data_IF_185761444245
#
_entry.id   IF_185761444245
#
_cell.length_a   1.000
_cell.length_b   1.000
_cell.length_c   1.000
_cell.angle_alpha   90.00
_cell.angle_beta   90.00
_cell.angle_gamma   90.00
#
_symmetry.space_group_name_H-M   'P 1'
#
loop_
_entity.id
_entity.type
_entity.pdbx_description
1 polymer ?
#
# COMPACT_ATOMS: atom_id res chain seq x y z
N UNK A 1 -30.25 -6.32 -9.07
CA UNK A 1 -28.17 -6.99 -9.36
C UNK A 1 -27.94 -6.18 -10.17
N UNK A 2 -26.90 -4.99 -10.47
CA UNK A 2 -26.05 -4.81 -11.28
C UNK A 2 -25.24 -5.99 -12.13
N UNK A 3 -25.18 -5.90 -13.15
CA UNK A 3 -24.10 -6.75 -13.66
C UNK A 3 -22.38 -6.33 -13.39
N UNK A 4 -21.93 -7.50 -12.92
CA UNK A 4 -20.68 -7.23 -12.82
C UNK A 4 -19.92 -6.58 -13.75
N UNK A 5 -20.29 -6.79 -15.23
CA UNK A 5 -19.62 -5.74 -16.17
C UNK A 5 -20.39 -4.19 -16.32
N UNK A 6 -21.09 -4.12 -16.06
CA UNK A 6 -21.59 -2.76 -15.51
C UNK A 6 -20.94 -2.11 -14.43
N UNK A 7 -20.60 -2.80 -13.21
CA UNK A 7 -19.60 -2.49 -12.23
C UNK A 7 -18.33 -1.97 -12.86
N UNK A 8 -18.17 -2.81 -13.57
CA UNK A 8 -16.79 -2.48 -13.77
C UNK A 8 -16.60 -1.48 -14.97
N UNK A 9 -17.62 -1.33 -15.73
CA UNK A 9 -17.46 -0.44 -16.95
C UNK A 9 -17.40 1.22 -16.16
N UNK A 10 -18.45 1.23 -15.26
CA UNK A 10 -18.43 2.52 -14.17
C UNK A 10 -17.55 2.69 -13.60
N UNK A 11 -16.42 1.53 -13.24
CA UNK A 11 -15.45 1.88 -12.58
C UNK A 11 -14.42 2.68 -13.22
N UNK A 12 -14.22 2.05 -14.56
CA UNK A 12 -13.44 2.36 -15.43
C UNK A 12 -13.65 3.77 -16.19
N UNK A 13 -14.33 4.21 -16.34
CA UNK A 13 -15.48 5.43 -16.58
C UNK A 13 -14.42 6.86 -15.39
N UNK A 14 -15.26 6.34 -13.88
CA UNK A 14 -14.57 7.12 -13.23
C UNK A 14 -13.20 7.14 -12.69
N UNK A 15 -12.81 6.34 -13.13
CA UNK A 15 -10.96 6.30 -13.25
C UNK A 15 -10.46 6.66 -14.36
N UNK A 16 -11.45 7.04 -14.99
CA UNK A 16 -10.95 8.11 -16.80
C UNK A 16 -10.98 9.23 -16.18
N UNK A 17 -12.18 10.01 -15.95
CA UNK A 17 -12.74 10.90 -15.09
C UNK A 17 -11.78 11.65 -14.00
N UNK A 18 -11.54 10.70 -13.42
CA UNK A 18 -10.57 11.26 -11.85
C UNK A 18 -9.21 11.36 -12.33
N UNK A 19 -9.06 10.91 -13.71
CA UNK A 19 -7.09 10.76 -14.09
C UNK A 19 -7.32 12.00 -15.00
N UNK A 20 -8.32 12.53 -15.72
CA UNK A 20 -8.30 13.95 -16.46
C UNK A 20 -8.70 15.47 -15.58
N UNK A 21 -9.35 14.95 -14.11
CA UNK A 21 -9.54 16.18 -13.22
C UNK A 21 -8.18 16.66 -12.48
N UNK A 22 -7.55 14.79 -12.35
CA UNK A 22 -6.48 15.13 -11.53
C UNK A 22 -4.70 15.80 -12.34
N UNK A 23 -5.17 15.59 -14.03
CA UNK A 23 -4.19 16.37 -14.28
C UNK A 23 -4.65 18.35 -14.83
N UNK A 24 -5.72 18.36 -14.73
CA UNK A 24 -5.74 19.94 -14.47
C UNK A 24 -5.78 20.24 -13.32
N UNK A 25 -5.82 19.75 -12.27
CA UNK A 25 -5.61 20.02 -10.99
C UNK A 25 -4.18 20.32 -11.25
N UNK A 26 -3.03 19.66 -11.17
CA UNK A 26 -1.58 19.62 -11.29
C UNK A 26 -0.80 20.92 -11.60
N UNK A 27 -2.19 20.83 -13.41
CA UNK A 27 -1.70 22.07 -14.17
C UNK A 27 -1.52 23.22 -13.56
N UNK A 28 -3.21 23.26 -13.00
CA UNK A 28 -3.89 24.76 -12.05
C UNK A 28 -2.39 24.89 -11.34
N UNK A 29 -2.36 24.07 -10.42
CA UNK A 29 -1.04 24.07 -9.46
C UNK A 29 0.00 24.90 -9.63
N UNK A 30 0.51 24.35 -10.74
CA UNK A 30 1.86 24.75 -11.39
C UNK A 30 1.78 26.12 -11.91
N UNK A 31 0.62 26.69 -12.37
CA UNK A 31 0.75 28.19 -12.35
C UNK A 31 0.07 28.89 -11.46
N UNK A 32 0.03 27.92 -10.37
CA UNK A 32 -0.15 28.42 -9.13
C UNK A 32 1.17 29.32 -8.57
N UNK A 33 1.06 31.10 -8.14
CA UNK A 33 2.67 31.75 -7.94
C UNK A 33 3.03 30.55 -6.34
N UNK A 34 4.35 30.33 -6.48
CA UNK A 34 5.18 29.88 -5.24
C UNK A 34 4.85 28.43 -4.80
N UNK A 35 3.72 27.99 -5.88
CA UNK A 35 3.70 26.48 -6.05
C UNK A 35 5.38 25.49 -6.09
N UNK A 36 5.98 25.83 -7.36
CA UNK A 36 6.89 25.21 -7.60
C UNK A 36 8.27 25.86 -6.40
N UNK A 37 8.47 26.86 -5.97
CA UNK A 37 9.28 27.57 -5.01
C UNK A 37 8.74 26.55 -3.77
N UNK A 38 7.79 26.53 -3.11
CA UNK A 38 7.68 25.59 -1.93
C UNK A 38 8.14 24.21 -2.45
N UNK A 39 7.91 23.37 -3.47
CA UNK A 39 8.10 21.68 -3.55
C UNK A 39 9.44 22.05 -4.09
N UNK A 40 10.55 22.85 -4.41
CA UNK A 40 12.02 22.97 -4.00
C UNK A 40 12.03 22.68 -2.94
N UNK A 41 11.62 23.72 -1.43
CA UNK A 41 11.66 23.93 -0.50
C UNK A 41 11.62 22.65 0.37
N UNK A 42 10.41 21.97 -0.12
CA UNK A 42 9.94 20.69 0.15
C UNK A 42 11.30 19.73 -0.16
N UNK A 43 12.04 19.34 -1.57
CA UNK A 43 12.74 18.60 -1.48
C UNK A 43 13.95 18.57 -0.96
N UNK A 44 14.61 20.27 -0.78
CA UNK A 44 15.86 20.43 0.31
C UNK A 44 15.57 19.89 1.64
N UNK A 45 14.10 20.01 1.92
CA UNK A 45 13.63 19.34 3.63
C UNK A 45 13.57 18.05 3.96
N UNK A 46 13.38 17.50 2.59
CA UNK A 46 13.44 15.99 2.83
C UNK A 46 15.06 15.26 2.64
N UNK A 47 15.43 16.05 2.00
CA UNK A 47 17.08 15.41 1.57
C UNK A 47 17.83 15.67 3.24
N UNK A 48 16.75 17.07 3.86
CA UNK A 48 17.48 17.20 4.89
C UNK A 48 17.05 15.58 6.31
N UNK A 49 15.75 15.89 5.97
CA UNK A 49 14.91 14.67 7.14
C UNK A 49 15.85 13.21 6.66
N UNK A 50 15.96 12.78 5.70
CA UNK A 50 16.83 11.53 5.32
C UNK A 50 18.20 11.92 5.66
N UNK A 51 18.63 12.49 5.67
CA UNK A 51 20.36 12.87 6.38
C UNK A 51 20.19 12.73 7.95
N UNK A 52 19.29 13.17 8.45
CA UNK A 52 18.81 12.72 10.21
C UNK A 52 18.40 11.22 10.10
N UNK A 53 17.79 10.32 9.57
CA UNK A 53 17.37 9.38 9.45
C UNK A 53 17.98 8.63 9.35
N UNK A 54 19.43 8.35 7.84
CA UNK A 54 20.45 7.81 8.13
C UNK A 54 21.33 8.21 9.34
N UNK A 55 20.99 9.36 10.01
CA UNK A 55 22.44 9.36 10.94
C UNK A 55 21.89 8.46 12.26
N UNK A 56 20.33 8.63 12.80
CA UNK A 56 20.14 7.70 13.55
C UNK A 56 20.07 6.39 13.40
N UNK A 57 19.58 5.80 11.87
CA UNK A 57 19.69 4.18 11.35
C UNK A 57 21.36 4.05 11.59
N UNK A 58 22.58 4.79 11.09
CA UNK A 58 23.92 4.21 11.71
C UNK A 58 24.01 4.19 13.72
N UNK A 59 23.47 5.42 14.04
CA UNK A 59 23.43 5.23 15.66
C UNK A 59 23.19 3.92 16.62
N UNK A 60 21.80 3.42 15.51
CA UNK A 60 21.16 1.86 16.02
C UNK A 60 21.95 1.03 15.93
N UNK A 61 22.67 0.83 14.70
CA UNK A 61 23.56 -0.21 14.07
C UNK A 61 22.78 -1.06 13.95
N UNK A 62 23.10 -2.56 14.85
CA UNK A 62 22.85 -3.70 14.74
C UNK A 62 21.49 -3.70 15.09
N UNK A 63 20.78 -2.86 16.22
CA UNK A 63 19.41 -2.78 16.26
C UNK A 63 18.63 -2.11 15.78
N UNK A 64 19.09 -1.26 14.46
CA UNK A 64 18.49 -1.04 13.27
C UNK A 64 18.64 -2.24 12.07
N UNK A 65 19.66 -2.96 11.89
CA UNK A 65 19.36 -4.42 11.10
C UNK A 65 18.55 -5.92 11.49
N UNK A 66 18.32 -5.67 12.85
CA UNK A 66 17.39 -6.31 13.60
C UNK A 66 16.33 -6.26 13.21
N UNK A 67 15.62 -4.37 13.17
CA UNK A 67 14.50 -3.63 12.85
C UNK A 67 14.08 -4.29 11.13
N UNK A 68 14.88 -4.52 10.04
CA UNK A 68 14.77 -4.43 8.95
C UNK A 68 14.71 -6.01 8.79
N UNK A 69 15.65 -6.81 9.86
CA UNK A 69 15.40 -7.90 9.51
C UNK A 69 14.16 -8.71 9.51
N UNK A 70 13.52 -8.37 10.82
CA UNK A 70 12.47 -8.77 11.38
C UNK A 70 11.01 -8.39 10.46
N UNK A 71 11.18 -7.18 10.04
CA UNK A 71 10.54 -6.48 8.81
C UNK A 71 10.05 -7.21 7.66
N UNK A 72 11.36 -7.78 7.05
CA UNK A 72 11.22 -8.97 6.08
C UNK A 72 11.17 -10.75 6.55
N UNK A 73 11.46 -10.93 7.53
CA UNK A 73 10.54 -11.98 7.81
C UNK A 73 9.26 -11.78 8.52
N UNK A 74 8.52 -11.21 9.05
CA UNK A 74 6.83 -10.56 8.94
C UNK A 74 6.55 -10.42 7.67
N UNK A 75 7.27 -9.84 6.71
CA UNK A 75 6.51 -9.76 5.16
C UNK A 75 6.02 -11.27 4.64
N UNK A 76 7.44 -12.23 4.79
CA UNK A 76 7.87 -13.72 4.57
C UNK A 76 6.42 -14.58 5.22
N UNK A 77 6.31 -14.13 6.85
CA UNK A 77 5.50 -14.61 6.94
C UNK A 77 4.31 -14.98 6.79
N UNK A 78 3.76 -13.49 6.39
CA UNK A 78 2.27 -12.95 5.59
C UNK A 78 2.29 -13.93 4.74
N UNK A 79 2.81 -13.30 3.45
CA UNK A 79 2.89 -14.41 2.36
C UNK A 79 2.89 -16.02 2.63
N UNK A 80 3.55 -15.99 3.25
CA UNK A 80 3.25 -17.71 3.87
C UNK A 80 1.91 -18.02 4.39
N UNK A 81 1.32 -17.32 5.66
CA UNK A 81 0.26 -17.65 5.88
C UNK A 81 -0.83 -16.94 5.15
N UNK A 82 -0.84 -16.56 3.81
CA UNK A 82 -1.89 -16.25 3.06
C UNK A 82 -2.20 -17.72 1.46
N UNK A 83 -0.65 -18.07 1.94
CA UNK A 83 -0.87 -19.39 0.93
C UNK A 83 -1.54 -20.69 1.34
N UNK A 84 -1.15 -20.41 3.03
CA UNK A 84 -1.72 -21.50 3.66
C UNK A 84 -3.39 -21.13 3.89
N UNK A 85 -3.78 -20.45 3.85
CA UNK A 85 -4.96 -19.72 4.46
C UNK A 85 -6.35 -19.88 2.44
N UNK A 86 -5.38 -20.31 1.50
CA UNK A 86 -5.90 -19.98 0.31
C UNK A 86 -5.94 -21.29 0.36
N UNK A 87 -5.17 -22.69 0.50
CA UNK A 87 -4.48 -24.12 0.43
C UNK A 87 -6.45 -24.45 1.65
N UNK A 88 -6.68 -24.20 2.69
CA UNK A 88 -7.28 -24.37 3.47
C UNK A 88 -8.75 -23.63 2.82
N UNK A 89 -8.92 -22.71 2.37
CA UNK A 89 -9.85 -22.39 2.02
C UNK A 89 -10.25 -23.46 0.74
N UNK A 90 -9.42 -23.65 -0.34
CA UNK A 90 -9.51 -24.64 -1.69
C UNK A 90 -10.06 -26.00 -1.20
N UNK A 91 -9.97 -26.42 -0.24
CA UNK A 91 -9.50 -27.26 0.74
C UNK A 91 -11.17 -27.61 1.09
N UNK A 92 -11.89 -26.71 1.40
CA UNK A 92 -13.10 -26.82 2.17
C UNK A 92 -13.42 -26.82 4.06
N UNK A 93 -11.88 -26.43 4.24
CA UNK A 93 -11.88 -25.89 5.44
C UNK A 93 -11.82 -24.80 6.27
N UNK A 94 -12.79 -24.98 7.52
CA UNK A 94 -13.00 -23.36 8.00
C UNK A 94 -11.08 -22.47 8.81
N UNK A 95 -10.99 -21.53 8.34
CA UNK A 95 -10.19 -21.26 8.96
C UNK A 95 -10.33 -20.54 10.21
N UNK A 96 -9.77 -21.05 11.75
CA UNK A 96 -9.95 -20.72 12.58
C UNK A 96 -8.47 -19.89 12.88
N UNK A 97 -8.48 -18.42 12.99
CA UNK A 97 -7.09 -17.60 13.64
C UNK A 97 -7.97 -16.91 14.90
N UNK A 98 -6.73 -17.34 16.31
CA UNK A 98 -7.01 -16.49 17.28
C UNK A 98 -5.71 -16.01 17.39
N UNK A 99 -5.69 -14.82 18.44
CA UNK A 99 -4.56 -14.24 18.91
C UNK A 99 -4.77 -14.81 20.16
N UNK A 100 -2.95 -14.22 21.06
CA UNK A 100 -2.68 -14.19 22.37
C UNK A 100 -4.24 -14.19 23.40
N UNK A 101 -5.10 -13.04 22.87
CA UNK A 101 -5.96 -13.03 23.54
C UNK A 101 -7.36 -13.38 23.61
N UNK A 102 -7.50 -14.42 22.62
CA UNK A 102 -8.53 -15.62 22.21
C UNK A 102 -9.50 -14.97 21.39
N UNK A 103 -9.01 -13.66 20.82
CA UNK A 103 -10.18 -12.77 19.35
C UNK A 103 -9.50 -13.36 18.45
N UNK A 104 -10.96 -14.00 17.79
CA UNK A 104 -11.10 -14.56 16.28
C UNK A 104 -10.86 -13.19 15.31
N UNK A 105 -10.11 -13.69 14.55
CA UNK A 105 -10.17 -13.22 13.36
C UNK A 105 -10.38 -14.02 11.69
N UNK A 106 -11.25 -13.11 10.81
CA UNK A 106 -11.83 -13.90 9.89
C UNK A 106 -11.03 -13.30 8.47
N UNK A 107 -10.51 -14.21 7.38
CA UNK A 107 -10.29 -13.72 6.20
C UNK A 107 -10.75 -12.63 5.45
N UNK A 108 -10.15 -11.46 5.18
CA UNK A 108 -10.61 -10.54 3.68
C UNK A 108 -10.48 -10.57 2.57
N UNK A 109 -11.19 -11.50 1.59
CA UNK A 109 -10.64 -10.97 0.38
C UNK A 109 -11.08 -9.90 -0.34
N UNK A 110 -10.23 -9.63 -1.50
CA UNK A 110 -10.28 -8.61 -2.03
C UNK A 110 -9.99 -9.05 -3.95
N UNK A 111 -10.99 -9.18 -4.53
CA UNK A 111 -10.46 -9.73 -5.88
C UNK A 111 -10.26 -7.93 -6.91
N UNK A 112 -9.25 -8.88 -7.19
CA UNK A 112 -8.79 -7.36 -8.25
C UNK A 112 -8.63 -7.99 -9.73
N UNK A 113 -8.68 -7.22 -10.57
CA UNK A 113 -8.91 -7.54 -11.85
C UNK A 113 -7.61 -6.75 -12.39
N UNK A 114 -6.54 -7.47 -13.57
CA UNK A 114 -5.22 -6.79 -14.17
C UNK A 114 -5.76 -7.26 -15.64
N UNK A 115 -5.43 -6.16 -16.46
CA UNK A 115 -5.46 -5.94 -17.96
C UNK A 115 -4.19 -7.35 -18.10
N UNK A 116 -5.18 -8.64 -19.08
CA UNK A 116 -4.15 -8.87 -20.00
C UNK A 116 -3.82 -8.59 -21.22
N UNK A 117 -2.46 -8.60 -21.11
CA UNK A 117 -1.40 -7.65 -22.49
C UNK A 117 -1.45 -8.40 -23.41
#
# INVERSE_FOLDING_TARGET
MQKMQEVFDQIQELKKTRKEIGREYRDALSQTGGYEDLKEELKVLREKKKTLETGVQAELGARYEQFEKTKLEIESLEQMLTDIAMTTLMSGENINLKDKNDVEYEPSYKITFKKIN
#
